data_IF_121358354335
#
_entry.id   IF_121358354335
#
_cell.length_a   1.000
_cell.length_b   1.000
_cell.length_c   1.000
_cell.angle_alpha   90.00
_cell.angle_beta   90.00
_cell.angle_gamma   90.00
#
_symmetry.space_group_name_H-M   'P 1'
#
loop_
_entity.id
_entity.type
_entity.pdbx_description
1 polymer ?
#
# COMPACT_ATOMS: atom_id res chain seq x y z
N UNK A 1 -8.60 4.04 -8.96
CA UNK A 1 -7.88 3.29 -10.03
C UNK A 1 -7.37 1.74 -9.30
N UNK A 2 -7.12 0.55 -10.11
CA UNK A 2 -6.44 -0.38 -9.79
C UNK A 2 -5.18 -0.73 -9.93
N UNK A 3 -4.20 -1.43 -9.81
CA UNK A 3 -3.08 -1.48 -9.32
C UNK A 3 -2.32 -2.92 -9.33
N UNK A 4 -1.79 -3.44 -9.52
CA UNK A 4 -1.04 -5.28 -9.55
C UNK A 4 0.14 -4.37 -8.89
N UNK A 5 0.46 -5.00 -7.94
CA UNK A 5 1.53 -5.06 -6.98
C UNK A 5 2.73 -5.76 -7.47
N UNK A 6 3.87 -5.47 -8.30
CA UNK A 6 5.19 -5.60 -8.47
C UNK A 6 6.36 -6.10 -7.93
N UNK A 7 5.91 -5.67 -6.72
CA UNK A 7 7.00 -5.87 -5.49
C UNK A 7 6.36 -6.81 -4.51
N UNK A 8 6.90 -7.36 -2.93
CA UNK A 8 5.81 -7.74 -1.76
C UNK A 8 6.64 -6.04 -1.28
N UNK A 9 5.41 -5.49 -0.13
CA UNK A 9 5.40 -5.13 1.26
C UNK A 9 5.15 -5.12 2.15
N UNK A 10 5.87 -4.94 3.67
CA UNK A 10 5.81 -5.27 4.47
C UNK A 10 6.18 -3.78 5.20
N UNK A 11 5.19 -3.55 6.14
CA UNK A 11 4.82 -2.19 6.89
C UNK A 11 6.27 -2.25 7.98
N UNK A 12 5.81 -3.14 8.37
CA UNK A 12 6.72 -3.94 9.63
C UNK A 12 8.64 -3.43 9.39
N UNK A 13 8.80 -4.05 8.76
CA UNK A 13 9.96 -3.92 7.79
C UNK A 13 10.58 -2.25 7.24
N UNK A 14 9.46 -1.30 7.33
CA UNK A 14 9.48 0.11 6.68
C UNK A 14 9.83 1.03 7.79
N UNK A 15 10.86 1.60 7.94
CA UNK A 15 11.05 2.89 8.72
C UNK A 15 10.60 4.24 8.81
N UNK A 16 10.43 4.32 7.35
CA UNK A 16 9.76 5.94 6.89
C UNK A 16 8.13 5.65 7.21
N UNK A 17 7.60 4.96 7.23
CA UNK A 17 5.65 4.65 7.29
C UNK A 17 5.68 5.83 8.95
N UNK A 18 4.51 6.37 8.85
CA UNK A 18 4.35 7.03 10.19
C UNK A 18 4.16 6.15 11.04
N UNK A 19 3.57 5.39 10.61
CA UNK A 19 2.50 4.03 11.38
C UNK A 19 2.57 2.77 11.15
N UNK A 20 3.59 2.00 11.45
CA UNK A 20 3.50 0.27 10.67
C UNK A 20 1.94 -0.22 10.92
N UNK A 21 1.22 0.00 11.92
CA UNK A 21 -0.26 -0.12 11.88
C UNK A 21 -1.22 -0.14 11.01
N UNK A 22 -0.76 1.21 10.50
CA UNK A 22 -1.44 2.26 9.10
C UNK A 22 -1.11 1.10 8.11
N UNK A 23 0.06 0.60 7.68
CA UNK A 23 0.39 0.21 6.45
C UNK A 23 -0.84 -1.84 6.08
N UNK A 24 -0.37 -1.35 4.67
CA UNK A 24 -1.48 -2.94 4.17
C UNK A 24 0.40 -3.73 3.95
N UNK A 25 0.74 -4.79 4.32
CA UNK A 25 1.19 -6.05 3.90
C UNK A 25 0.51 -6.64 2.74
N UNK A 26 1.49 -6.33 1.53
CA UNK A 26 1.01 -6.71 -0.33
C UNK A 26 1.97 -7.29 -0.33
N UNK A 27 1.84 -8.72 -1.41
CA UNK A 27 2.95 -9.45 -2.44
C UNK A 27 2.83 -9.21 -3.50
N UNK A 28 3.57 -9.69 -4.39
CA UNK A 28 3.38 -9.59 -5.63
C UNK A 28 2.62 -10.20 -6.58
N UNK A 29 2.03 -9.49 -7.31
CA UNK A 29 0.41 -9.99 -8.09
C UNK A 29 -0.34 -9.38 -7.17
N UNK A 30 -0.61 -9.12 -5.93
CA UNK A 30 -2.19 -8.34 -5.19
C UNK A 30 -2.23 -7.26 -6.19
N UNK A 31 -4.29 -7.32 -6.36
CA UNK A 31 -4.53 -6.38 -6.49
C UNK A 31 -4.83 -5.45 -5.69
N UNK A 32 -4.52 -3.93 -5.74
CA UNK A 32 -4.79 -2.45 -4.74
C UNK A 32 -5.81 -1.85 -5.42
N UNK A 33 -7.00 -1.19 -4.53
CA UNK A 33 -7.91 -0.53 -4.91
C UNK A 33 -7.33 1.01 -4.80
N UNK A 34 -6.44 1.83 -5.50
CA UNK A 34 -6.05 3.00 -5.12
C UNK A 34 -7.37 3.87 -4.61
N UNK A 35 -7.31 4.42 -3.43
CA UNK A 35 -8.26 5.54 -2.92
C UNK A 35 -8.02 6.52 -2.79
N UNK A 36 -6.61 7.08 -2.47
CA UNK A 36 -6.46 8.36 -2.51
C UNK A 36 -4.62 8.69 -2.85
N UNK A 37 -3.96 9.17 -3.56
CA UNK A 37 -2.76 9.86 -4.21
C UNK A 37 -1.95 10.92 -4.13
N UNK A 38 -2.51 11.91 -3.19
CA UNK A 38 -2.69 13.15 -2.66
C UNK A 38 -0.83 13.38 -2.45
N UNK A 39 -0.34 12.02 -1.31
CA UNK A 39 0.26 12.36 -0.79
C UNK A 39 1.73 11.65 -1.60
N UNK A 40 3.02 12.10 -1.71
CA UNK A 40 4.10 12.13 -2.81
C UNK A 40 4.82 10.21 -2.19
N UNK A 41 4.58 10.61 -1.15
CA UNK A 41 5.12 9.33 -0.34
C UNK A 41 4.38 8.15 -0.27
N UNK A 42 3.48 7.86 0.25
CA UNK A 42 2.55 7.38 0.79
C UNK A 42 0.63 7.61 0.16
N UNK A 43 0.57 6.28 -0.37
CA UNK A 43 -1.09 6.45 -1.44
C UNK A 43 -1.73 5.47 -0.09
N UNK A 44 -3.02 5.70 0.11
CA UNK A 44 -4.32 5.55 0.37
C UNK A 44 -4.60 4.58 -0.47
N UNK A 45 -4.54 2.69 0.18
CA UNK A 45 -4.84 1.11 -0.66
C UNK A 45 -5.51 0.69 -0.28
N UNK A 46 -6.43 -0.21 -0.55
CA UNK A 46 -7.02 -1.31 0.24
C UNK A 46 -7.14 -2.19 -1.39
N UNK A 47 -6.59 -3.96 -0.37
CA UNK A 47 -6.37 -5.08 -1.10
C UNK A 47 -7.78 -5.25 -1.40
N UNK A 48 -8.25 -5.85 -2.38
CA UNK A 48 -9.16 -6.54 -3.24
C UNK A 48 -9.76 -7.19 -3.05
N UNK A 49 -8.61 -8.85 -2.39
CA UNK A 49 -8.87 -9.74 -2.15
C UNK A 49 -9.58 -9.88 -0.56
N UNK A 50 -9.60 -8.92 0.64
CA UNK A 50 -10.09 -8.68 1.53
C UNK A 50 -11.90 -8.14 2.01
N UNK A 51 -12.70 -9.03 2.05
CA UNK A 51 -13.98 -9.04 2.21
C UNK A 51 -14.19 -8.10 2.63
N UNK A 52 -13.46 -7.89 4.10
CA UNK A 52 -13.59 -6.36 5.32
C UNK A 52 -12.43 -5.77 4.99
N UNK A 53 -11.41 -5.50 3.82
CA UNK A 53 -10.18 -4.87 4.31
C UNK A 53 -10.28 -3.42 4.51
N UNK A 54 -9.80 -2.75 5.05
CA UNK A 54 -9.40 -1.46 5.66
C UNK A 54 -8.42 -0.60 4.49
N UNK A 55 -8.72 0.54 4.14
CA UNK A 55 -7.96 1.66 3.88
C UNK A 55 -6.95 1.64 4.51
N UNK A 56 -5.75 1.45 3.96
CA UNK A 56 -4.18 2.00 4.65
C UNK A 56 -3.37 2.02 3.62
N UNK A 57 -1.83 2.28 4.18
CA UNK A 57 -0.79 3.06 3.21
C UNK A 57 -0.13 2.19 2.63
N UNK A 58 0.03 2.27 1.30
CA UNK A 58 0.75 1.89 0.82
C UNK A 58 2.08 2.80 0.32
N UNK A 59 3.73 2.45 -0.11
CA UNK A 59 4.76 3.43 -0.62
C UNK A 59 4.00 3.46 -1.98
N UNK A 60 4.16 4.48 -2.43
CA UNK A 60 3.87 5.62 -3.75
C UNK A 60 5.06 5.14 -4.47
N UNK A 61 5.05 5.04 -6.22
CA UNK A 61 5.96 4.24 -7.16
C UNK A 61 7.45 5.17 -6.50
N UNK A 62 7.46 6.89 -6.24
CA UNK A 62 8.37 7.74 -6.27
C UNK A 62 9.24 7.50 -4.56
N UNK A 63 8.48 6.92 -4.12
CA UNK A 63 9.22 6.18 -2.55
C UNK A 63 9.88 5.01 -2.77
N UNK A 64 9.74 4.49 -4.17
CA UNK A 64 10.38 2.94 -4.49
C UNK A 64 11.06 3.05 -5.07
N UNK A 65 11.26 4.58 -5.86
CA UNK A 65 12.53 5.00 -7.01
C UNK A 65 14.02 5.30 -6.01
#
# INVERSE_FOLDING_TARGET
IYVRAQFEYDPVKDDLIPCKEAGIRFRVGDIIQIINKDDHNWWQGKLENTKNGTAGLIPSPELQE
#
